data_IF_160884788044
#
_entry.id   IF_160884788044
#
_cell.length_a   1.000
_cell.length_b   1.000
_cell.length_c   1.000
_cell.angle_alpha   90.00
_cell.angle_beta   90.00
_cell.angle_gamma   90.00
#
_symmetry.space_group_name_H-M   'P 1'
#
loop_
_entity.id
_entity.type
_entity.pdbx_description
1 polymer ?
#
# COMPACT_ATOMS: atom_id res chain seq x y z
N UNK A 1 2.83 -9.33 -11.79
CA UNK A 1 3.10 -9.15 -10.16
C UNK A 1 1.70 -8.25 -9.63
N UNK A 2 0.88 -8.50 -9.35
CA UNK A 2 -0.35 -8.14 -8.76
C UNK A 2 0.30 -6.73 -7.80
N UNK A 3 0.22 -5.71 -7.51
CA UNK A 3 0.58 -4.81 -6.34
C UNK A 3 0.16 -4.57 -5.56
N UNK A 4 -0.58 -6.08 -4.99
CA UNK A 4 -1.75 -5.88 -4.06
C UNK A 4 -0.77 -6.74 -2.43
N UNK A 5 -1.15 -6.55 -1.23
CA UNK A 5 -0.57 -7.09 -0.30
C UNK A 5 -1.17 -8.72 -0.17
N UNK A 6 -0.80 -9.64 -0.19
CA UNK A 6 -1.60 -10.79 0.12
C UNK A 6 -2.12 -10.99 1.49
N UNK A 7 -1.64 -10.56 2.20
CA UNK A 7 -2.49 -11.09 4.05
C UNK A 7 -3.61 -10.36 4.00
N UNK A 8 -3.48 -8.64 3.06
CA UNK A 8 -4.65 -7.48 3.64
C UNK A 8 -5.58 -7.27 2.23
N UNK A 9 -5.32 -7.47 1.31
CA UNK A 9 -5.79 -7.20 0.12
C UNK A 9 -5.40 -5.90 -0.38
N UNK A 10 -4.97 -5.04 0.41
CA UNK A 10 -4.54 -3.65 0.22
C UNK A 10 -3.52 -3.64 -1.31
N UNK A 11 -4.74 -3.36 -2.24
CA UNK A 11 -4.19 -3.09 -3.36
C UNK A 11 -4.02 -1.31 -3.77
N UNK A 12 -3.95 -1.22 -5.26
CA UNK A 12 -3.31 0.60 -5.64
C UNK A 12 -5.08 0.81 -6.01
N UNK A 13 -5.38 2.63 -5.63
CA UNK A 13 -6.48 2.56 -5.55
C UNK A 13 -6.40 4.42 -6.03
N UNK A 14 -7.68 4.81 -7.00
CA UNK A 14 -7.42 6.53 -7.74
C UNK A 14 -7.82 6.89 -6.83
N UNK A 15 -7.06 8.09 -6.81
CA UNK A 15 -7.74 9.23 -5.59
C UNK A 15 -7.83 10.62 -6.86
N UNK A 16 -8.64 11.48 -6.66
CA UNK A 16 -8.56 13.10 -6.80
C UNK A 16 -7.71 13.74 -5.95
N UNK A 17 -7.31 15.00 -6.65
CA UNK A 17 -6.70 15.76 -5.88
C UNK A 17 -6.64 17.00 -6.39
N UNK A 18 -6.92 18.26 -4.95
CA UNK A 18 -6.77 19.34 -5.02
C UNK A 18 -5.69 20.33 -5.33
N UNK A 19 -5.38 21.26 -5.42
CA UNK A 19 -4.32 22.05 -5.52
C UNK A 19 -4.29 23.52 -4.78
N UNK A 20 -3.79 23.41 -3.47
CA UNK A 20 -3.86 24.54 -2.36
C UNK A 20 -2.89 25.90 -2.88
N UNK A 21 -2.56 26.01 -4.33
CA UNK A 21 -2.41 26.96 -4.91
C UNK A 21 -3.13 28.47 -4.91
N UNK A 22 -4.66 28.19 -5.07
CA UNK A 22 -5.74 29.03 -5.06
C UNK A 22 -6.41 29.27 -3.25
N UNK A 23 -7.26 29.97 -3.09
CA UNK A 23 -7.33 30.08 -1.60
C UNK A 23 -8.69 28.88 -1.48
N UNK A 24 -8.69 28.79 -0.49
CA UNK A 24 -9.37 26.99 -0.32
C UNK A 24 -11.05 27.21 -0.37
N UNK A 25 -11.26 28.15 -0.63
CA UNK A 25 -12.82 29.08 -0.75
C UNK A 25 -13.14 28.49 -2.48
N UNK A 26 -12.06 28.45 -3.39
CA UNK A 26 -11.75 28.05 -4.96
C UNK A 26 -11.82 27.01 -5.33
N UNK A 27 -12.48 25.95 -5.84
CA UNK A 27 -12.73 24.48 -6.53
C UNK A 27 -11.44 24.63 -7.19
N UNK A 28 -9.99 23.85 -7.26
CA UNK A 28 -8.94 23.88 -7.97
C UNK A 28 -8.65 22.37 -7.95
N UNK A 29 -9.64 21.65 -8.82
CA UNK A 29 -9.09 20.32 -9.11
C UNK A 29 -7.75 20.14 -10.10
N UNK A 30 -7.37 18.73 -9.61
CA UNK A 30 -6.19 18.65 -10.20
C UNK A 30 -6.54 16.86 -10.70
N UNK A 31 -5.94 16.49 -11.90
CA UNK A 31 -6.28 15.16 -12.65
C UNK A 31 -5.45 13.70 -11.15
N UNK A 32 -7.04 13.05 -11.59
CA UNK A 32 -6.29 11.66 -10.58
C UNK A 32 -4.88 11.32 -10.81
N UNK A 33 -5.00 10.69 -9.87
CA UNK A 33 -3.16 10.02 -9.17
C UNK A 33 -3.47 8.59 -8.68
N UNK A 34 -2.44 7.66 -9.92
CA UNK A 34 -2.80 6.37 -8.91
C UNK A 34 -1.94 6.40 -7.71
N UNK A 35 -2.64 6.23 -6.56
CA UNK A 35 -1.63 5.59 -5.03
C UNK A 35 -1.44 3.94 -5.19
N UNK A 36 -0.19 3.87 -4.92
CA UNK A 36 0.34 2.06 -4.38
C UNK A 36 0.40 2.04 -3.02
N UNK A 37 0.11 1.01 -2.69
CA UNK A 37 0.47 0.23 -1.23
C UNK A 37 1.90 0.70 -1.08
N UNK A 38 2.73 1.09 -0.08
CA UNK A 38 3.99 0.39 0.40
C UNK A 38 3.97 -0.57 0.60
N UNK A 39 4.43 -1.59 -0.45
CA UNK A 39 4.91 -2.68 -0.63
C UNK A 39 6.34 -3.21 -0.18
N UNK A 40 7.00 -3.83 0.65
CA UNK A 40 8.47 -4.21 0.85
C UNK A 40 8.62 -5.63 1.31
N UNK A 41 9.83 -5.84 1.08
CA UNK A 41 10.46 -7.39 1.46
C UNK A 41 10.27 -7.58 2.55
N UNK A 42 9.42 -8.71 3.25
CA UNK A 42 9.58 -8.75 4.68
C UNK A 42 10.25 -10.44 4.94
N UNK A 43 11.07 -10.89 5.50
CA UNK A 43 11.14 -12.41 6.04
C UNK A 43 10.69 -13.34 6.23
N UNK A 44 9.93 -14.21 6.26
CA UNK A 44 9.12 -15.29 6.81
C UNK A 44 10.03 -15.95 7.70
N UNK A 45 9.30 -17.17 8.40
CA UNK A 45 9.64 -17.66 9.65
C UNK A 45 10.80 -18.89 8.72
N UNK A 46 10.20 -19.54 7.57
CA UNK A 46 10.91 -20.36 6.65
C UNK A 46 12.32 -19.38 6.56
N UNK A 47 12.53 -18.66 6.16
CA UNK A 47 13.85 -17.98 5.75
C UNK A 47 13.62 -17.31 4.11
N UNK A 48 12.42 -17.38 3.72
CA UNK A 48 11.88 -17.33 2.62
C UNK A 48 11.38 -15.57 2.29
N UNK A 49 11.48 -14.90 1.45
CA UNK A 49 10.96 -13.44 1.45
C UNK A 49 9.44 -13.61 1.08
N UNK A 50 8.93 -12.46 1.83
CA UNK A 50 7.31 -11.90 1.04
C UNK A 50 7.18 -10.52 0.60
N UNK A 51 6.63 -10.11 -0.61
CA UNK A 51 6.30 -8.64 -0.32
C UNK A 51 5.18 -8.52 0.15
N UNK A 52 5.19 -7.57 1.19
CA UNK A 52 3.77 -7.22 1.96
C UNK A 52 3.85 -5.62 2.05
N UNK A 53 2.30 -5.26 2.64
CA UNK A 53 2.32 -4.06 3.13
C UNK A 53 2.83 -3.46 4.35
N UNK A 54 3.63 -2.66 4.35
CA UNK A 54 4.36 -1.91 5.75
C UNK A 54 3.65 -2.50 6.89
N UNK A 55 2.40 -2.24 6.94
CA UNK A 55 1.51 -1.74 7.73
C UNK A 55 1.54 -3.60 8.41
N UNK A 56 1.31 -4.35 7.70
CA UNK A 56 1.19 -5.42 7.80
C UNK A 56 2.67 -6.23 8.17
N UNK A 57 3.94 -5.86 7.54
CA UNK A 57 5.18 -6.44 8.48
C UNK A 57 4.80 -5.86 10.08
N UNK A 58 4.64 -4.58 10.39
CA UNK A 58 4.50 -3.65 11.63
C UNK A 58 4.11 -4.50 12.44
N UNK A 59 3.29 -4.87 12.17
CA UNK A 59 1.73 -5.88 12.74
C UNK A 59 2.45 -6.93 13.08
N UNK A 60 3.23 -7.85 12.01
CA UNK A 60 3.88 -9.18 12.62
C UNK A 60 3.35 -10.00 11.94
N UNK A 61 2.58 -9.80 11.14
CA UNK A 61 1.56 -10.97 9.78
C UNK A 61 2.60 -11.88 9.38
N UNK A 62 3.47 -11.38 8.66
CA UNK A 62 4.51 -11.93 8.20
C UNK A 62 5.12 -13.50 8.88
N UNK A 63 4.99 -13.19 10.08
CA UNK A 63 5.84 -14.14 11.32
C UNK A 63 4.25 -15.37 11.24
N UNK A 64 3.44 -15.23 10.68
CA UNK A 64 1.99 -15.78 10.84
C UNK A 64 1.98 -16.89 9.69
N UNK A 65 2.32 -16.48 9.04
CA UNK A 65 2.20 -16.99 7.00
C UNK A 65 3.08 -18.57 7.47
N UNK A 66 2.43 -19.86 7.78
CA UNK A 66 2.99 -21.05 7.61
C UNK A 66 2.46 -21.56 6.12
N UNK A 67 4.03 -21.42 5.07
CA UNK A 67 3.21 -22.61 3.78
C UNK A 67 3.80 -23.81 3.96
N UNK A 68 2.54 -24.74 4.82
CA UNK A 68 2.60 -25.87 4.50
C UNK A 68 2.95 -26.66 3.51
#
# INVERSE_FOLDING_TARGET
>A
MAKVCPTCGKGTIIVGHYSNRVRATKYNPTGNKRKYPNLQWAPLADGSRIKICTKCMKVGKHLEIKFV
#
